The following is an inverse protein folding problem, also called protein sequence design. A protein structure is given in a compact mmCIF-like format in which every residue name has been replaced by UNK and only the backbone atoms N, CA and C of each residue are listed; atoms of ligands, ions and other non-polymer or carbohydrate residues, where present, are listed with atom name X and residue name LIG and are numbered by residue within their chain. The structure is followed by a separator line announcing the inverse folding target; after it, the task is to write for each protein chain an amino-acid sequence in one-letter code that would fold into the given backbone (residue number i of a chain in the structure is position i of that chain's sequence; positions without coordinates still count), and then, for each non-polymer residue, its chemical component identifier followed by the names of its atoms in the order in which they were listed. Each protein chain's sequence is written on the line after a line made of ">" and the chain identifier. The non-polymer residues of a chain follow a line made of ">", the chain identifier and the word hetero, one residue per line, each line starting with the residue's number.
data_IF_530374033062
#
_entry.id   IF_530374033062
#
_cell.length_a   1.000
_cell.length_b   1.000
_cell.length_c   1.000
_cell.angle_alpha   90.00
_cell.angle_beta   90.00
_cell.angle_gamma   90.00
#
_symmetry.space_group_name_H-M   'P 1'
#
loop_
_entity.id
_entity.type
_entity.pdbx_description
1 polymer ?
#
# COMPACT_ATOMS: atom_id res chain seq x y z
N UNK A 1 0.75 -1.24 -18.09
CA UNK A 1 0.18 0.27 -18.53
C UNK A 1 -0.04 1.23 -17.26
N UNK A 2 0.46 2.18 -17.67
CA UNK A 2 0.63 3.37 -16.43
C UNK A 2 -0.67 4.31 -16.06
N UNK A 3 -1.61 4.29 -15.48
CA UNK A 3 -2.69 5.15 -14.62
C UNK A 3 -2.21 6.08 -13.56
N UNK A 4 -2.94 6.85 -13.74
CA UNK A 4 -2.56 8.17 -12.97
C UNK A 4 -2.97 7.76 -11.57
N UNK A 5 -2.69 7.99 -10.53
CA UNK A 5 -2.27 7.34 -8.68
C UNK A 5 -2.38 8.97 -8.19
N UNK A 6 -3.08 8.87 -6.59
CA UNK A 6 -3.47 7.61 -6.53
C UNK A 6 -4.38 7.42 -6.98
N UNK A 7 -4.60 6.37 -6.82
CA UNK A 7 -6.67 5.47 -7.40
C UNK A 7 -7.58 5.92 -6.53
N UNK A 8 -8.42 6.31 -6.99
CA UNK A 8 -9.51 6.90 -6.19
C UNK A 8 -11.08 6.28 -6.20
N UNK A 9 -11.40 5.25 -5.50
CA UNK A 9 -12.57 4.96 -5.74
C UNK A 9 -14.09 5.70 -5.33
N UNK A 10 -14.86 6.27 -6.09
CA UNK A 10 -15.86 6.89 -5.89
C UNK A 10 -16.90 5.97 -4.83
N UNK A 11 -16.62 5.09 -4.67
CA UNK A 11 -17.75 4.23 -3.38
C UNK A 11 -17.52 3.75 -2.26
N UNK A 12 -15.96 4.29 -2.04
CA UNK A 12 -15.24 3.92 -1.00
C UNK A 12 -14.37 4.32 -0.55
N UNK A 13 -13.91 5.33 1.09
CA UNK A 13 -13.39 6.41 1.34
C UNK A 13 -12.04 6.10 1.33
N UNK A 14 -11.56 4.86 0.32
CA UNK A 14 -10.45 4.43 0.97
C UNK A 14 -9.41 4.62 -0.41
N UNK A 15 -8.03 5.31 0.06
CA UNK A 15 -6.99 5.95 -1.76
C UNK A 15 -5.56 4.41 -1.08
N UNK A 16 -5.58 4.58 -2.60
CA UNK A 16 -4.42 3.57 -2.68
C UNK A 16 -3.36 4.25 -3.69
N UNK A 17 -2.05 4.62 -2.61
CA UNK A 17 -0.96 5.51 -3.16
C UNK A 17 -0.08 3.84 -3.91
N UNK A 18 0.70 3.42 -5.06
CA UNK A 18 1.25 3.05 -5.24
C UNK A 18 2.41 2.89 -5.89
N UNK A 19 4.02 2.56 -6.10
CA UNK A 19 4.97 2.80 -7.25
C UNK A 19 5.36 1.22 -7.09
N UNK A 20 5.20 0.59 -8.25
CA UNK A 20 5.07 -0.10 -8.30
C UNK A 20 4.73 -1.48 -9.49
N UNK A 21 5.06 -2.70 -9.44
CA UNK A 21 4.31 -3.83 -10.71
C UNK A 21 3.81 -4.63 -10.11
N UNK A 22 2.78 -5.17 -9.86
CA UNK A 22 2.02 -7.14 -9.58
C UNK A 22 1.72 -7.47 -10.99
N UNK A 23 2.99 -8.40 -10.76
CA UNK A 23 2.89 -9.58 -12.11
C UNK A 23 1.79 -10.62 -12.03
N UNK A 24 1.52 -10.96 -10.92
CA UNK A 24 0.14 -11.89 -10.76
C UNK A 24 -1.54 -11.12 -10.53
N UNK A 25 -1.03 -9.87 -11.22
CA UNK A 25 -2.84 -9.12 -11.21
C UNK A 25 -3.92 -9.79 -11.59
N UNK A 26 -3.11 -10.68 -12.93
CA UNK A 26 -4.49 -11.01 -14.02
C UNK A 26 -5.22 -12.16 -13.36
N UNK A 27 -4.42 -13.41 -12.80
CA UNK A 27 -5.23 -14.46 -11.67
C UNK A 27 -5.65 -13.75 -10.15
N UNK A 28 -5.26 -12.67 -9.74
CA UNK A 28 -6.13 -12.36 -8.62
C UNK A 28 -7.17 -11.55 -8.84
N UNK A 29 -7.20 -10.63 -10.17
CA UNK A 29 -8.70 -10.04 -10.54
C UNK A 29 -9.31 -11.24 -10.71
N UNK A 30 -9.14 -12.40 -11.50
CA UNK A 30 -10.07 -12.71 -11.76
C UNK A 30 -10.83 -14.21 -10.43
N UNK A 31 -9.99 -14.33 -9.30
CA UNK A 31 -10.24 -14.83 -8.12
C UNK A 31 -11.28 -13.50 -7.27
N UNK A 32 -11.35 -12.15 -7.25
CA UNK A 32 -12.04 -11.38 -6.95
C UNK A 32 -12.89 -11.26 -7.69
N UNK A 33 -12.59 -11.54 -8.92
CA UNK A 33 -13.80 -10.94 -9.42
C UNK A 33 -14.93 -12.07 -9.28
N UNK A 34 -14.25 -13.43 -9.25
CA UNK A 34 -15.22 -14.22 -8.76
C UNK A 34 -16.14 -14.31 -7.14
N UNK A 35 -15.42 -13.54 -6.29
CA UNK A 35 -15.99 -13.07 -5.02
C UNK A 35 -16.39 -11.78 -5.60
N UNK A 36 -17.42 -11.32 -6.65
CA UNK A 36 -18.03 -10.10 -6.84
C UNK A 36 -17.08 -8.85 -6.19
N UNK A 37 -16.58 -8.65 -6.45
CA UNK A 37 -15.08 -7.52 -6.90
C UNK A 37 -15.63 -6.85 -8.50
N UNK A 38 -16.06 -5.24 -8.61
CA UNK A 38 -15.88 -5.08 -10.14
C UNK A 38 -15.00 -4.00 -10.04
N UNK A 39 -13.98 -4.27 -10.81
CA UNK A 39 -12.42 -3.50 -11.11
C UNK A 39 -13.40 -2.46 -11.77
N UNK A 40 -12.49 -1.03 -11.81
CA UNK A 40 -12.70 -0.07 -13.19
C UNK A 40 -11.71 0.86 -13.26
N UNK A 41 -10.67 0.10 -13.20
CA UNK A 41 -9.36 0.57 -13.61
C UNK A 41 -8.38 -1.15 -14.42
N UNK A 42 -7.74 -0.68 -15.42
CA UNK A 42 -6.79 -1.69 -15.82
C UNK A 42 -5.70 -1.55 -15.18
N UNK A 43 -5.36 -0.73 -14.04
CA UNK A 43 -4.23 -0.80 -13.15
C UNK A 43 -4.21 -2.39 -12.14
N UNK A 44 -2.97 -2.88 -12.75
CA UNK A 44 -2.61 -3.83 -11.86
C UNK A 44 -2.50 -3.57 -10.57
N UNK A 45 -2.38 -2.61 -9.98
CA UNK A 45 -2.47 -2.57 -8.67
C UNK A 45 -3.64 -2.48 -8.02
N UNK A 46 -4.74 -2.27 -8.26
CA UNK A 46 -6.40 -2.09 -8.36
C UNK A 46 -6.78 -3.27 -7.41
N UNK A 47 -6.07 -4.38 -7.74
CA UNK A 47 -6.33 -6.04 -7.18
C UNK A 47 -5.74 -5.50 -5.18
N UNK A 48 -4.72 -4.67 -4.98
CA UNK A 48 -4.20 -4.33 -3.42
C UNK A 48 -5.81 -3.87 -2.71
N UNK A 49 -6.31 -2.73 -3.45
CA UNK A 49 -7.17 -2.57 -2.89
C UNK A 49 -8.36 -3.32 -2.64
N UNK A 50 -8.81 -3.93 -3.66
CA UNK A 50 -9.91 -5.04 -3.61
C UNK A 50 -9.31 -6.35 -2.79
N UNK A 51 -8.56 -6.67 -2.33
CA UNK A 51 -8.14 -7.18 -1.23
C UNK A 51 -7.88 -6.82 0.21
N UNK A 52 -7.94 -5.52 0.21
CA UNK A 52 -8.10 -4.55 1.53
C UNK A 52 -9.53 -4.81 1.89
N UNK A 53 -10.11 -4.72 0.94
CA UNK A 53 -11.75 -3.98 0.90
C UNK A 53 -12.43 -5.54 0.97
N UNK A 54 -12.03 -6.73 1.23
CA UNK A 54 -12.15 -8.23 1.30
C UNK A 54 -12.17 -8.70 2.41
N UNK A 55 -11.28 -7.93 3.22
CA UNK A 55 -10.48 -7.63 4.78
C UNK A 55 -9.45 -8.89 4.65
N UNK A 56 -8.81 -9.27 3.65
CA UNK A 56 -7.21 -9.84 3.48
C UNK A 56 -6.37 -8.71 4.98
N UNK A 57 -5.88 -9.68 5.46
CA UNK A 57 -4.83 -8.83 6.30
C UNK A 57 -3.71 -8.54 5.63
N UNK A 58 -2.94 -7.76 5.97
CA UNK A 58 -2.02 -7.17 5.30
C UNK A 58 -0.77 -7.73 5.14
N UNK A 59 -0.34 -8.99 5.76
CA UNK A 59 0.42 -9.87 5.40
C UNK A 59 0.18 -10.63 4.74
N UNK A 60 -0.98 -11.32 4.51
CA UNK A 60 -1.68 -12.16 3.44
C UNK A 60 -1.90 -11.66 2.26
N UNK A 61 -1.91 -9.95 2.33
CA UNK A 61 -1.79 -9.11 1.05
C UNK A 61 -0.61 -9.84 0.59
N UNK A 62 0.40 -9.27 1.45
CA UNK A 62 2.37 -9.26 1.10
C UNK A 62 2.68 -10.53 0.71
N UNK A 63 1.68 -11.52 0.86
CA UNK A 63 2.61 -13.15 0.67
C UNK A 63 1.59 -13.48 -0.24
N UNK A 64 0.64 -12.95 -1.26
CA UNK A 64 -0.15 -13.16 -2.26
C UNK A 64 0.57 -12.51 -3.42
N UNK A 65 0.99 -10.98 -3.39
CA UNK A 65 1.52 -10.20 -4.54
C UNK A 65 2.84 -10.86 -4.60
N UNK A 66 2.70 -11.32 -6.20
CA UNK A 66 4.12 -11.37 -7.01
C UNK A 66 4.45 -9.64 -7.59
N UNK A 67 5.31 -9.25 -7.46
CA UNK A 67 5.89 -8.07 -7.87
C UNK A 67 6.96 -7.41 -7.00
N UNK A 68 7.65 -5.87 -7.92
CA UNK A 68 8.31 -5.25 -6.98
C UNK A 68 7.08 -3.57 -6.85
N UNK A 69 7.22 -3.47 -5.18
CA UNK A 69 6.06 -2.68 -4.78
C UNK A 69 6.67 -2.34 -3.76
N UNK A 70 6.25 -0.72 -3.94
CA UNK A 70 6.05 -0.04 -2.27
C UNK A 70 4.55 0.55 -2.42
N UNK A 71 3.74 0.52 -1.29
CA UNK A 71 2.23 0.95 -1.17
C UNK A 71 2.05 1.81 0.34
N UNK A 72 0.78 2.37 -0.12
CA UNK A 72 0.33 3.12 1.35
C UNK A 72 -1.62 2.76 0.77
N UNK A 73 -2.44 2.86 1.42
CA UNK A 73 -3.55 2.12 1.74
C UNK A 73 -3.99 3.06 3.51
N UNK A 74 -5.17 4.29 3.24
CA UNK A 74 -5.51 4.90 3.61
C UNK A 74 -7.11 4.76 3.78
N UNK A 75 -7.69 4.24 4.90
CA UNK A 75 -9.09 4.01 4.95
C UNK A 75 -9.48 5.40 5.68
N UNK A 76 -10.45 6.29 5.16
CA UNK A 76 -10.73 7.18 5.55
C UNK A 76 -12.34 7.07 7.07
N UNK A 77 -12.83 5.69 6.55
CA UNK A 77 -14.02 5.63 7.53
C UNK A 77 -12.92 5.04 8.63
N UNK A 78 -11.92 4.37 9.26
CA UNK A 78 -11.60 3.43 10.29
C UNK A 78 -9.99 4.49 10.60
N UNK A 79 -9.69 5.81 9.87
CA UNK A 79 -8.39 6.41 9.96
C UNK A 79 -7.67 5.81 9.96
N UNK A 80 -7.75 4.60 9.18
CA UNK A 80 -6.79 3.08 8.77
C UNK A 80 -5.49 3.99 7.87
N UNK A 81 -4.37 3.56 8.36
CA UNK A 81 -3.45 2.94 7.07
C UNK A 81 -2.76 1.79 7.26
N UNK A 82 -1.96 1.29 6.20
CA UNK A 82 -1.46 0.30 5.93
C UNK A 82 -0.30 0.58 4.69
N UNK A 83 0.76 0.37 5.45
CA UNK A 83 1.98 0.56 4.24
C UNK A 83 2.79 -0.89 3.91
N UNK A 84 3.01 -1.11 3.05
CA UNK A 84 4.26 -2.40 3.06
C UNK A 84 5.12 -2.21 1.69
N UNK A 85 5.53 -3.27 1.25
CA UNK A 85 7.09 -3.01 0.54
C UNK A 85 7.45 -4.72 -0.36
N UNK A 86 7.58 -4.29 -1.24
CA UNK A 86 8.09 -6.03 -1.75
C UNK A 86 9.08 -6.78 -0.97
N UNK A 87 8.95 -8.15 -1.43
CA UNK A 87 9.82 -8.93 -0.47
C UNK A 87 11.54 -8.70 -0.78
N UNK A 88 12.03 -7.93 -1.65
CA UNK A 88 13.32 -7.64 -2.09
C UNK A 88 13.90 -6.20 -1.34
N UNK A 89 12.98 -5.19 -1.62
CA UNK A 89 12.87 -4.27 -1.41
C UNK A 89 13.50 -3.25 -2.83
N UNK A 90 12.97 -3.78 -3.62
CA UNK A 90 13.15 -3.07 -5.36
C UNK A 90 12.83 -1.83 -5.51
N UNK A 91 11.03 -1.72 -4.74
CA UNK A 91 11.13 0.12 -4.65
C UNK A 91 11.50 0.81 -3.64
N UNK A 92 11.86 1.87 -4.00
CA UNK A 92 12.14 2.42 -1.91
C UNK A 92 11.18 2.43 -1.46
N UNK A 93 11.19 3.10 -0.52
CA UNK A 93 9.78 3.42 0.53
C UNK A 93 10.90 3.54 1.55
N UNK A 94 10.40 5.26 2.41
CA UNK A 94 11.00 5.42 4.09
C UNK A 94 9.82 5.58 4.97
N UNK A 95 9.87 5.67 6.25
CA UNK A 95 9.07 6.02 6.76
C UNK A 95 9.49 7.47 7.84
N UNK A 96 8.67 8.31 8.24
CA UNK A 96 9.09 9.09 9.14
C UNK A 96 7.84 9.73 10.32
N UNK A 97 8.94 10.04 11.32
CA UNK A 97 7.58 11.09 12.53
C UNK A 97 7.90 12.52 12.47
N UNK A 98 7.34 13.46 12.45
CA UNK A 98 6.93 14.85 12.76
C UNK A 98 6.80 14.52 14.21
N UNK A 99 7.37 16.22 14.98
CA UNK A 99 6.93 16.53 16.13
C UNK A 99 5.59 16.33 16.60
N UNK A 100 4.76 16.53 15.97
CA UNK A 100 3.00 16.35 16.19
C UNK A 100 2.50 14.77 15.85
N UNK A 101 3.57 13.59 15.75
CA UNK A 101 3.25 12.63 15.88
C UNK A 101 2.99 12.30 14.33
N UNK A 102 2.76 13.09 13.49
CA UNK A 102 2.06 12.72 12.08
C UNK A 102 3.30 11.67 11.57
N UNK A 103 3.04 10.76 10.79
CA UNK A 103 3.37 10.08 10.54
C UNK A 103 3.62 9.82 8.88
N UNK A 104 4.90 10.09 8.27
CA UNK A 104 5.12 10.14 6.52
C UNK A 104 5.28 8.81 5.63
N UNK A 105 5.02 8.91 4.78
CA UNK A 105 5.55 7.76 3.37
C UNK A 105 6.08 8.29 2.28
N UNK A 106 7.48 8.28 2.09
CA UNK A 106 7.79 8.31 0.51
C UNK A 106 8.80 7.57 -0.03
N UNK A 107 8.79 7.90 -1.20
CA UNK A 107 9.95 6.94 -2.11
C UNK A 107 11.15 7.32 -2.07
N UNK A 108 11.09 8.64 -1.78
CA UNK A 108 12.88 9.25 -1.95
C UNK A 108 12.87 10.18 0.12
N UNK A 109 14.08 9.90 0.44
CA UNK A 109 14.20 10.03 2.16
C UNK A 109 14.44 11.77 1.96
N UNK A 110 14.43 12.24 0.88
CA UNK A 110 14.77 14.04 0.13
C UNK A 110 13.16 14.92 0.65
N UNK A 111 12.39 14.00 0.32
CA UNK A 111 10.75 14.42 1.13
C UNK A 111 10.75 14.60 1.97
N UNK A 112 11.31 13.27 3.17
CA UNK A 112 10.85 13.75 4.56
C UNK A 112 11.98 14.58 5.42
N UNK A 113 13.04 14.96 4.75
CA UNK A 113 14.40 15.42 5.88
C UNK A 113 13.85 16.90 6.15
N UNK A 114 12.75 17.99 5.63
CA UNK A 114 12.56 18.83 6.06
C UNK A 114 11.29 18.74 6.76
N UNK A 115 10.32 17.74 7.31
CA UNK A 115 9.27 17.32 8.11
C UNK A 115 9.35 16.44 8.73
N UNK A 116 10.80 15.51 9.22
CA UNK A 116 10.44 14.32 9.76
C UNK A 116 11.95 14.88 10.65
N UNK A 117 11.58 14.70 11.84
CA UNK A 117 12.66 14.56 12.82
C UNK A 117 13.22 13.19 13.41
N UNK A 118 12.93 12.14 12.65
CA UNK A 118 13.52 10.98 12.26
C UNK A 118 12.69 10.29 11.41
N UNK A 119 13.75 9.82 10.50
CA UNK A 119 13.12 8.62 9.31
C UNK A 119 13.93 7.88 9.27
N UNK A 120 13.16 6.31 8.60
CA UNK A 120 14.40 5.50 8.59
C UNK A 120 13.87 4.55 7.32
N UNK A 121 14.56 3.94 6.17
CA UNK A 121 14.29 2.99 5.51
C UNK A 121 12.92 2.03 5.81
N UNK A 122 12.01 1.93 4.84
CA UNK A 122 11.25 1.34 5.58
C UNK A 122 11.42 0.04 5.08
N UNK A 123 11.45 -1.23 5.75
CA UNK A 123 11.90 -2.54 5.53
C UNK A 123 11.07 -3.52 4.59
N UNK A 124 12.03 -4.16 3.96
CA UNK A 124 11.47 -5.22 2.67
C UNK A 124 10.70 -6.66 3.36
N UNK A 125 9.78 -7.33 3.14
CA UNK A 125 8.45 -7.92 3.48
C UNK A 125 8.10 -7.65 5.24
N UNK A 126 8.13 -6.36 5.03
CA UNK A 126 7.16 -5.60 6.25
C UNK A 126 6.24 -4.87 5.56
N UNK A 127 4.94 -5.11 6.43
CA UNK A 127 3.71 -4.38 5.98
C UNK A 127 4.01 -3.14 7.72
N UNK A 128 3.15 -1.89 7.82
CA UNK A 128 3.07 -1.51 8.68
C UNK A 128 1.32 -1.07 9.01
N UNK A 129 0.83 -0.92 10.24
CA UNK A 129 -0.67 -0.69 10.59
C UNK A 129 -0.46 -0.24 11.32
N UNK A 130 -1.66 0.80 11.10
CA UNK A 130 -1.89 2.07 12.10
C UNK A 130 -2.78 1.41 13.22
N UNK A 131 -3.65 0.32 13.05
CA UNK A 131 -4.32 -0.05 14.30
C UNK A 131 -3.42 -1.43 15.13
N UNK A 132 -2.51 -1.32 14.78
CA UNK A 132 -1.43 -2.28 15.62
C UNK A 132 -0.13 -1.68 16.12
N UNK A 133 0.18 -0.23 15.40
CA UNK A 133 1.30 0.61 15.96
C UNK A 133 2.23 -0.53 15.78
N UNK A 134 2.88 -0.84 14.86
CA UNK A 134 4.00 -1.60 14.35
C UNK A 134 4.25 -2.04 12.63
N UNK A 135 5.24 -1.97 12.48
CA UNK A 135 5.93 -2.83 11.65
C UNK A 135 6.01 -4.33 11.67
N UNK A 136 5.49 -5.49 11.13
CA UNK A 136 4.97 -6.37 11.00
C UNK A 136 5.33 -7.64 9.86
N UNK A 137 5.86 -8.83 9.79
CA UNK A 137 6.17 -9.45 8.75
C UNK A 137 4.72 -10.03 8.38
#
# INVERSE_FOLDING_TARGET
>A
MVEVQPLNYIRFPKVLAVNGEIYNHEPLRTDLSNHGFRFTSHSDCEVILHMYDRGDQPGDVLNKLRGMFAFVIYDAKTERYVAARDHIGIIPLYMGWGLDGTVYFASEMKALSDRCTFFKQFPPVHYYDSARQGSDK
#
